data_IF_953311273084
#
_entry.id   IF_953311273084
#
_cell.length_a   1.000
_cell.length_b   1.000
_cell.length_c   1.000
_cell.angle_alpha   90.00
_cell.angle_beta   90.00
_cell.angle_gamma   90.00
#
_symmetry.space_group_name_H-M   'P 1'
#
loop_
_entity.id
_entity.type
_entity.pdbx_description
1 polymer ?
#
# COMPACT_ATOMS: atom_id res chain seq x y z
N UNK A 1 -7.50 -3.46 5.30
CA UNK A 1 -7.65 -2.11 5.60
C UNK A 1 -6.64 -1.84 6.67
N UNK A 2 -5.83 -1.07 6.40
CA UNK A 2 -4.82 -0.89 7.17
C UNK A 2 -4.93 -0.23 8.95
N UNK A 3 -6.42 0.43 8.69
CA UNK A 3 -6.71 1.41 9.98
C UNK A 3 -6.19 2.49 10.33
N UNK A 4 -5.03 2.07 10.71
CA UNK A 4 -4.27 3.62 11.22
C UNK A 4 -3.63 4.43 10.09
N UNK A 5 -3.85 5.96 10.51
CA UNK A 5 -3.19 6.43 9.63
C UNK A 5 -2.18 6.82 9.24
N UNK A 6 -1.22 6.72 10.37
CA UNK A 6 0.50 6.73 10.47
C UNK A 6 1.19 5.38 9.97
N UNK A 7 0.11 3.87 10.08
CA UNK A 7 0.35 3.02 9.41
C UNK A 7 0.98 2.92 7.82
N UNK A 8 -0.55 3.95 7.36
CA UNK A 8 -1.03 3.41 5.99
C UNK A 8 0.39 4.69 5.59
N UNK A 9 0.64 5.49 6.00
CA UNK A 9 1.76 6.34 5.25
C UNK A 9 2.98 5.98 5.53
N UNK A 10 3.40 5.26 6.73
CA UNK A 10 4.62 4.43 6.67
C UNK A 10 4.66 3.07 5.77
N UNK A 11 3.38 2.36 5.85
CA UNK A 11 3.42 1.60 4.28
C UNK A 11 3.86 2.08 2.78
N UNK A 12 3.26 3.34 2.60
CA UNK A 12 3.40 3.51 1.49
C UNK A 12 4.81 4.52 1.03
N UNK A 13 5.33 5.06 2.14
CA UNK A 13 6.91 5.38 2.36
C UNK A 13 7.22 3.86 1.72
N UNK A 14 7.42 2.60 2.42
CA UNK A 14 8.13 1.60 2.40
C UNK A 14 7.72 0.89 0.88
N UNK A 15 6.55 1.42 0.61
CA UNK A 15 6.47 0.83 -0.94
C UNK A 15 7.30 1.50 -1.94
N UNK A 16 7.59 2.84 -1.81
CA UNK A 16 8.39 3.94 -2.47
C UNK A 16 9.70 3.49 -2.64
N UNK A 17 10.21 3.31 -1.56
CA UNK A 17 11.32 3.07 -1.52
C UNK A 17 11.91 1.43 -2.10
N UNK A 18 10.60 0.41 -2.04
CA UNK A 18 10.75 -0.75 -3.20
C UNK A 18 10.83 -0.01 -4.32
N UNK A 19 10.49 0.92 -5.14
CA UNK A 19 10.23 1.37 -6.68
C UNK A 19 8.88 1.05 -6.64
N UNK A 20 7.90 1.36 -5.90
CA UNK A 20 6.42 1.22 -5.99
C UNK A 20 5.63 2.22 -5.41
N UNK A 21 5.31 2.95 -6.42
CA UNK A 21 4.47 4.24 -6.34
C UNK A 21 3.36 4.04 -6.00
N UNK A 22 2.67 4.13 -4.07
CA UNK A 22 1.43 3.74 -3.82
C UNK A 22 1.12 5.22 -2.92
N UNK A 23 -0.27 5.49 -2.99
CA UNK A 23 -0.88 6.73 -1.73
C UNK A 23 -1.50 5.73 -0.63
N UNK A 24 -1.21 6.28 0.55
CA UNK A 24 -2.04 6.04 1.81
C UNK A 24 -3.18 7.12 1.74
N UNK A 25 -4.25 6.29 1.98
CA UNK A 25 -5.97 7.38 2.06
C UNK A 25 -5.79 7.59 3.17
N UNK A 26 -5.93 8.31 3.78
CA UNK A 26 -6.77 8.95 5.54
C UNK A 26 -7.68 9.50 5.38
N UNK A 27 -8.11 10.18 6.78
CA UNK A 27 -8.67 11.37 6.93
C UNK A 27 -8.42 12.77 6.50
N UNK A 28 -9.20 13.48 5.62
CA UNK A 28 -10.73 13.21 5.51
C UNK A 28 -11.27 12.46 4.57
N UNK A 29 -10.03 11.74 3.60
CA UNK A 29 -10.26 11.16 2.42
C UNK A 29 -11.61 9.73 2.81
N UNK A 30 -11.02 9.24 3.88
CA UNK A 30 -11.83 8.06 4.46
C UNK A 30 -12.34 7.99 5.99
N UNK A 31 -13.33 7.51 6.41
CA UNK A 31 -13.40 7.33 7.67
C UNK A 31 -12.16 7.34 8.27
N UNK A 32 -12.28 7.81 9.97
CA UNK A 32 -11.37 7.47 10.97
C UNK A 32 -11.09 6.13 11.35
N UNK A 33 -9.84 5.88 11.45
CA UNK A 33 -9.98 4.11 11.59
C UNK A 33 -10.17 2.97 10.43
N UNK A 34 -10.67 3.93 9.05
CA UNK A 34 -10.61 3.20 8.03
C UNK A 34 -9.47 3.45 7.14
N UNK A 35 -7.89 3.77 7.51
CA UNK A 35 -6.70 4.32 6.65
C UNK A 35 -6.53 3.27 5.64
N UNK A 36 -6.19 3.03 4.45
CA UNK A 36 -5.46 2.08 3.86
C UNK A 36 -5.10 2.41 2.68
N UNK A 37 -4.36 1.46 1.74
CA UNK A 37 -3.86 2.20 0.75
C UNK A 37 -4.96 1.51 -0.73
N UNK A 38 -5.07 2.08 -1.66
CA UNK A 38 -6.15 1.94 -2.40
C UNK A 38 -5.02 1.07 -3.60
N UNK A 39 -5.04 0.41 -4.22
CA UNK A 39 -3.98 0.41 -6.07
C UNK A 39 -5.29 0.73 -6.85
N UNK A 40 -4.60 0.82 -7.93
CA UNK A 40 -5.55 1.35 -9.15
C UNK A 40 -4.59 0.67 -10.31
N UNK A 41 -4.40 -0.47 -11.26
CA UNK A 41 -4.46 -1.25 -11.85
C UNK A 41 -4.78 -0.24 -13.33
N UNK A 42 -3.74 -0.43 -13.93
CA UNK A 42 -3.62 0.32 -15.57
C UNK A 42 -3.52 -1.25 -16.53
N UNK A 43 -4.26 -0.86 -17.57
CA UNK A 43 -3.63 -2.23 -18.73
C UNK A 43 -2.62 -1.97 -19.54
N UNK A 44 -2.03 -0.71 -19.20
CA UNK A 44 -0.54 -1.11 -19.21
C UNK A 44 0.66 -1.56 -18.61
N UNK A 45 -0.03 -1.86 -17.16
CA UNK A 45 0.86 -2.86 -16.55
C UNK A 45 0.91 -4.32 -16.73
N UNK A 46 2.40 -5.01 -17.22
CA UNK A 46 2.62 -6.37 -17.35
C UNK A 46 2.24 -7.08 -15.97
N UNK A 47 2.28 -8.37 -16.41
CA UNK A 47 1.74 -9.48 -14.98
C UNK A 47 3.00 -9.21 -14.18
N UNK A 48 4.05 -9.32 -14.70
CA UNK A 48 5.50 -9.22 -13.84
C UNK A 48 5.57 -7.92 -13.02
N UNK A 49 5.16 -6.99 -13.26
CA UNK A 49 5.18 -5.57 -12.38
C UNK A 49 4.09 -6.02 -11.89
N UNK A 50 2.53 -6.42 -11.81
CA UNK A 50 1.79 -6.78 -10.98
C UNK A 50 1.90 -7.79 -10.24
N UNK A 51 3.11 -8.86 -10.10
CA UNK A 51 3.97 -9.85 -8.92
C UNK A 51 4.38 -9.31 -8.48
N UNK A 52 5.59 -8.55 -8.58
CA UNK A 52 6.53 -7.32 -8.14
C UNK A 52 6.15 -6.49 -6.98
N UNK A 53 4.80 -5.84 -7.68
CA UNK A 53 3.97 -5.53 -6.77
C UNK A 53 2.99 -6.03 -5.31
N UNK A 54 2.94 -7.21 -5.70
CA UNK A 54 2.40 -8.34 -5.10
C UNK A 54 3.33 -8.92 -3.54
N UNK A 55 4.25 -8.97 -4.46
CA UNK A 55 5.19 -9.52 -3.47
C UNK A 55 6.42 -8.21 -2.04
N UNK A 56 6.01 -7.06 -3.11
CA UNK A 56 6.48 -6.04 -2.31
C UNK A 56 5.51 -5.78 -0.85
N UNK A 57 3.86 -6.03 -1.22
CA UNK A 57 2.88 -5.75 -0.49
C UNK A 57 2.99 -6.73 0.95
N UNK A 58 3.25 -8.26 0.34
CA UNK A 58 3.68 -9.36 1.50
C UNK A 58 4.78 -8.93 1.86
N UNK A 59 5.75 -8.39 1.78
CA UNK A 59 6.93 -8.32 2.55
C UNK A 59 6.81 -6.90 3.18
N UNK A 60 6.20 -6.27 2.87
CA UNK A 60 5.73 -4.71 3.88
C UNK A 60 4.87 -5.16 5.08
N UNK A 61 3.84 -5.92 4.49
CA UNK A 61 3.14 -6.60 5.48
C UNK A 61 3.09 -7.57 6.41
N UNK A 62 4.21 -8.29 6.47
CA UNK A 62 4.52 -9.31 7.28
C UNK A 62 5.59 -8.21 8.14
N UNK A 63 6.58 -7.24 7.66
CA UNK A 63 7.54 -6.25 8.69
C UNK A 63 6.83 -5.46 9.54
N UNK A 64 5.61 -4.83 8.75
CA UNK A 64 4.78 -4.04 9.62
C UNK A 64 3.38 -4.92 10.17
N UNK A 65 3.87 -6.11 10.81
CA UNK A 65 3.07 -6.73 11.14
C UNK A 65 1.06 -6.77 11.30
N UNK A 66 0.57 -6.72 9.68
CA UNK A 66 -0.58 -6.43 9.20
C UNK A 66 -1.40 -7.63 8.53
N UNK A 67 -0.16 -9.02 8.62
CA UNK A 67 -0.78 -10.06 7.52
C UNK A 67 0.11 -11.09 8.42
#
# INVERSE_FOLDING_TARGET
>A
MLGDARLAVEFADEMLERGIYVIGFTFPVVPKGQAGIRVQISAAHSTEEIDRCVQAFIDVGKKKGVI
#
